data_IF_864758674567
#
_entry.id   IF_864758674567
#
_cell.length_a   1.000
_cell.length_b   1.000
_cell.length_c   1.000
_cell.angle_alpha   90.00
_cell.angle_beta   90.00
_cell.angle_gamma   90.00
#
_symmetry.space_group_name_H-M   'P 1'
#
loop_
_entity.id
_entity.type
_entity.pdbx_description
1 polymer ?
#
# COMPACT_ATOMS: atom_id res chain seq x y z
N UNK A 1 17.23 21.59 28.22
CA UNK A 1 15.91 21.99 27.73
C UNK A 1 15.64 20.56 27.76
N UNK A 2 14.47 20.57 28.12
CA UNK A 2 13.87 18.99 28.18
C UNK A 2 12.81 18.71 27.26
N UNK A 3 12.87 17.10 26.71
CA UNK A 3 11.82 17.00 24.87
C UNK A 3 10.43 17.85 25.65
N UNK A 4 10.01 18.28 26.89
CA UNK A 4 8.87 18.40 27.02
C UNK A 4 8.45 20.21 26.83
N UNK A 5 9.82 20.78 26.38
CA UNK A 5 8.82 22.61 26.68
C UNK A 5 9.78 23.13 25.59
N UNK A 6 10.02 22.68 23.87
CA UNK A 6 10.20 22.55 23.21
C UNK A 6 8.53 23.04 22.40
N UNK A 7 9.19 24.08 21.63
CA UNK A 7 7.59 25.01 20.72
C UNK A 7 7.81 23.75 19.31
N UNK A 8 6.52 23.69 19.01
CA UNK A 8 6.74 22.94 17.52
C UNK A 8 7.39 23.51 16.33
N UNK A 9 8.01 22.52 15.70
CA UNK A 9 9.10 22.68 14.95
C UNK A 9 8.13 23.63 13.40
N UNK A 10 7.43 23.48 13.56
CA UNK A 10 6.76 23.95 12.05
C UNK A 10 4.90 23.79 12.17
N UNK A 11 4.39 24.20 10.66
CA UNK A 11 2.67 24.11 10.53
C UNK A 11 2.00 22.99 10.85
N UNK A 12 2.66 21.61 9.82
CA UNK A 12 2.18 20.41 10.48
C UNK A 12 2.00 20.25 12.31
N UNK A 13 3.07 19.76 12.89
CA UNK A 13 3.27 19.89 14.13
C UNK A 13 2.49 20.97 15.05
N UNK A 14 2.35 22.21 14.48
CA UNK A 14 1.51 23.00 15.08
C UNK A 14 -0.01 22.65 15.35
N UNK A 15 -0.60 22.06 13.97
CA UNK A 15 -1.33 21.54 13.78
C UNK A 15 -1.89 20.28 14.59
N UNK A 16 -0.62 19.33 14.69
CA UNK A 16 -0.74 18.06 15.72
C UNK A 16 -0.70 18.24 17.02
N UNK A 17 -0.10 18.93 17.42
CA UNK A 17 -0.39 19.85 18.82
C UNK A 17 -1.61 20.17 19.24
N UNK A 18 -2.55 21.39 18.58
CA UNK A 18 -3.37 21.71 18.69
C UNK A 18 -4.67 20.59 19.05
N UNK A 19 -4.32 19.79 17.53
CA UNK A 19 -5.13 18.73 17.60
C UNK A 19 -5.77 17.22 19.06
N UNK A 20 -4.34 17.17 19.20
CA UNK A 20 -3.62 16.33 20.32
C UNK A 20 -4.50 16.97 21.68
N UNK A 21 -3.81 18.48 22.05
CA UNK A 21 -4.48 19.21 23.23
C UNK A 21 -5.62 19.25 23.51
N UNK A 22 -6.36 18.99 22.48
CA UNK A 22 -7.69 19.19 22.27
C UNK A 22 -8.97 17.47 22.18
N UNK A 23 -8.02 17.04 22.78
CA UNK A 23 -8.11 15.07 22.27
C UNK A 23 -9.00 14.63 21.02
N UNK A 24 -8.00 15.41 20.45
CA UNK A 24 -9.08 15.08 18.92
C UNK A 24 -8.61 13.98 18.48
N UNK A 25 -7.99 12.49 18.70
CA UNK A 25 -7.56 11.53 18.28
C UNK A 25 -7.50 11.18 16.60
N UNK A 26 -9.02 11.06 15.98
CA UNK A 26 -9.13 11.10 14.82
C UNK A 26 -8.39 12.49 13.92
N UNK A 27 -8.43 13.66 14.52
CA UNK A 27 -7.62 14.41 13.65
C UNK A 27 -6.07 14.41 13.49
N UNK A 28 -5.48 13.90 14.64
CA UNK A 28 -4.40 13.29 15.10
C UNK A 28 -3.87 12.41 13.88
N UNK A 29 -4.56 11.36 14.25
CA UNK A 29 -4.33 10.31 12.75
C UNK A 29 -4.80 10.30 11.63
N UNK A 30 -5.68 10.96 11.17
CA UNK A 30 -5.41 11.86 9.78
C UNK A 30 -4.74 12.69 9.27
N UNK A 31 -4.02 13.64 10.43
CA UNK A 31 -2.90 14.12 10.04
C UNK A 31 -1.55 13.57 9.72
N UNK A 32 -1.15 12.30 10.71
CA UNK A 32 -0.65 11.20 10.68
C UNK A 32 -0.49 10.41 9.60
N UNK A 33 -1.46 10.15 8.84
CA UNK A 33 -1.70 9.49 7.36
C UNK A 33 -1.05 10.22 6.25
N UNK A 34 -0.89 11.88 6.14
CA UNK A 34 -0.68 12.51 5.73
C UNK A 34 0.95 13.03 5.56
N UNK A 35 1.66 12.39 6.66
CA UNK A 35 2.79 12.83 7.29
C UNK A 35 3.75 12.66 6.40
N UNK A 36 4.93 12.62 6.25
CA UNK A 36 6.33 12.09 5.91
C UNK A 36 6.84 12.42 7.21
N UNK A 37 7.44 10.69 7.61
CA UNK A 37 8.37 10.78 8.93
C UNK A 37 9.60 10.61 8.71
N UNK A 38 10.15 10.87 9.50
CA UNK A 38 11.85 10.68 9.75
C UNK A 38 12.29 9.32 10.51
N UNK A 39 12.83 8.49 9.65
CA UNK A 39 13.22 7.19 10.35
C UNK A 39 14.67 7.47 10.75
N UNK A 40 15.78 7.25 11.80
CA UNK A 40 17.27 6.79 12.26
C UNK A 40 17.50 6.02 11.38
N UNK A 41 18.98 6.29 10.49
CA UNK A 41 19.43 5.56 9.81
C UNK A 41 21.21 5.78 10.55
N UNK A 42 21.64 4.84 10.19
CA UNK A 42 23.28 5.09 10.81
C UNK A 42 23.99 6.13 9.95
N UNK A 43 25.02 6.38 10.26
CA UNK A 43 25.87 7.38 8.99
C UNK A 43 26.39 6.78 7.78
N UNK A 44 26.60 4.81 8.21
CA UNK A 44 27.51 4.61 7.27
C UNK A 44 26.29 3.78 6.28
N UNK A 45 25.00 3.40 6.84
CA UNK A 45 23.75 3.69 6.06
C UNK A 45 23.74 4.66 5.08
N UNK A 46 23.71 6.05 5.24
CA UNK A 46 23.57 7.31 4.72
C UNK A 46 25.00 7.84 3.67
N UNK A 47 26.27 7.04 4.18
CA UNK A 47 27.09 6.87 3.25
C UNK A 47 27.06 5.84 2.24
N UNK A 48 25.81 5.10 2.39
CA UNK A 48 26.15 3.79 1.15
C UNK A 48 27.27 2.72 1.55
N UNK A 49 27.98 2.87 2.60
CA UNK A 49 28.81 1.94 2.95
C UNK A 49 28.62 0.98 3.82
N UNK A 50 27.03 0.60 4.10
CA UNK A 50 26.01 -0.27 4.74
C UNK A 50 25.04 -0.54 3.96
N UNK A 51 23.89 -1.63 4.11
CA UNK A 51 22.79 -1.37 4.37
C UNK A 51 21.86 -1.11 5.21
N UNK A 52 20.95 0.08 4.79
CA UNK A 52 19.77 0.60 6.18
C UNK A 52 19.12 -0.40 6.97
N UNK A 53 19.09 -0.72 8.34
CA UNK A 53 18.77 -1.55 9.04
C UNK A 53 17.57 -0.21 9.93
N UNK A 54 16.40 -1.38 10.36
CA UNK A 54 15.37 -1.19 11.11
C UNK A 54 15.96 -0.68 12.63
N UNK A 55 15.88 0.47 12.73
CA UNK A 55 16.40 1.27 14.01
C UNK A 55 14.98 0.75 15.51
N UNK A 56 15.20 -0.04 16.34
CA UNK A 56 14.23 -0.39 17.21
C UNK A 56 14.53 0.18 18.67
N UNK A 57 13.62 0.65 18.97
CA UNK A 57 13.54 0.31 20.77
C UNK A 57 12.36 -0.69 21.20
N UNK A 58 12.82 -1.24 22.51
CA UNK A 58 11.73 -2.53 23.07
C UNK A 58 11.67 -1.79 24.57
N UNK A 59 10.40 -1.93 24.58
CA UNK A 59 9.76 -1.60 26.04
C UNK A 59 9.47 -3.24 26.75
N UNK A 60 8.51 -3.75 27.68
CA UNK A 60 8.32 -4.99 28.44
C UNK A 60 7.27 -5.84 27.28
N UNK A 61 6.62 -5.30 26.66
CA UNK A 61 5.23 -5.81 26.11
C UNK A 61 5.99 -5.39 24.71
N UNK A 62 6.70 -4.98 24.06
CA UNK A 62 6.59 -4.77 22.47
C UNK A 62 8.02 -4.53 21.39
N UNK A 63 8.25 -4.71 20.46
CA UNK A 63 9.66 -4.01 19.33
C UNK A 63 9.17 -3.01 18.66
N UNK A 64 9.51 -1.92 18.80
CA UNK A 64 8.67 -0.44 18.22
C UNK A 64 9.85 0.59 17.46
N UNK A 65 9.33 0.45 15.97
CA UNK A 65 10.23 1.30 15.28
C UNK A 65 9.67 3.17 15.07
N UNK A 66 10.98 3.20 16.22
CA UNK A 66 10.76 5.01 16.18
C UNK A 66 10.76 5.61 14.66
N UNK A 67 10.24 6.99 14.58
CA UNK A 67 9.72 7.75 13.81
C UNK A 67 9.16 9.07 14.33
N UNK A 68 9.69 10.33 13.43
CA UNK A 68 9.42 11.10 14.25
C UNK A 68 8.91 12.18 12.97
N UNK A 69 8.18 12.95 13.34
CA UNK A 69 7.18 14.12 12.71
C UNK A 69 8.32 15.21 12.04
N UNK A 70 9.64 15.02 12.47
CA UNK A 70 10.42 16.33 11.98
C UNK A 70 11.94 15.75 12.32
N UNK A 71 12.96 15.80 11.47
CA UNK A 71 14.54 16.05 11.77
C UNK A 71 14.95 16.74 13.25
N UNK A 72 14.16 17.86 13.34
CA UNK A 72 14.54 18.40 14.79
C UNK A 72 13.74 17.93 15.95
N UNK A 73 12.64 17.18 15.83
CA UNK A 73 12.04 16.59 16.76
C UNK A 73 13.07 14.83 17.22
N UNK A 74 13.56 14.59 15.70
CA UNK A 74 14.56 13.27 15.92
C UNK A 74 15.69 13.67 16.36
N UNK A 75 16.54 14.29 16.16
CA UNK A 75 17.53 15.12 16.85
C UNK A 75 17.44 15.63 18.58
N UNK A 76 16.36 16.08 18.71
CA UNK A 76 15.89 16.49 20.16
C UNK A 76 15.52 15.43 20.93
N UNK A 77 14.63 14.02 20.78
CA UNK A 77 14.54 13.12 20.81
C UNK A 77 15.74 12.10 21.03
N UNK A 78 16.70 11.99 20.16
CA UNK A 78 17.61 11.57 20.46
C UNK A 78 18.92 12.18 21.15
N UNK A 79 18.93 13.41 21.84
CA UNK A 79 19.74 14.19 22.45
C UNK A 79 21.04 14.13 21.73
N UNK A 80 20.70 14.65 20.22
CA UNK A 80 22.27 14.65 18.95
C UNK A 80 22.28 13.78 18.69
N UNK A 81 22.13 12.47 19.24
CA UNK A 81 22.65 10.92 18.96
C UNK A 81 22.10 10.67 17.15
N UNK A 82 21.24 10.58 17.21
CA UNK A 82 20.53 10.68 15.65
C UNK A 82 20.70 11.91 14.71
N UNK A 83 21.55 11.88 13.64
CA UNK A 83 21.85 12.88 12.98
C UNK A 83 22.01 12.50 11.55
N UNK A 84 21.47 10.95 11.07
CA UNK A 84 20.57 10.98 9.81
C UNK A 84 19.38 10.33 9.75
N UNK A 85 18.65 10.37 8.85
CA UNK A 85 17.52 9.87 8.90
C UNK A 85 16.82 9.78 7.21
N UNK A 86 16.06 8.39 6.59
CA UNK A 86 15.31 8.98 5.66
C UNK A 86 13.92 9.12 5.99
N UNK A 87 13.42 9.84 4.82
CA UNK A 87 12.13 10.58 5.15
C UNK A 87 11.57 9.40 4.49
N UNK A 88 10.45 9.00 4.82
CA UNK A 88 8.87 8.06 4.39
C UNK A 88 7.89 8.05 4.87
N UNK A 89 7.01 7.96 3.76
CA UNK A 89 5.34 8.06 3.66
C UNK A 89 4.65 6.85 4.86
N UNK A 90 3.84 6.66 5.54
CA UNK A 90 2.98 5.81 5.89
C UNK A 90 3.13 4.54 4.20
N UNK A 91 2.23 4.20 3.99
CA UNK A 91 2.11 3.41 2.41
C UNK A 91 4.02 3.10 2.46
N UNK A 92 4.57 3.87 2.23
CA UNK A 92 6.49 3.07 2.08
C UNK A 92 6.83 2.30 3.18
N UNK A 93 6.50 2.90 4.15
CA UNK A 93 6.92 1.98 5.68
C UNK A 93 6.02 1.12 5.41
N UNK A 94 4.76 0.72 5.42
CA UNK A 94 4.06 -0.16 5.49
C UNK A 94 4.38 -1.58 4.62
N UNK A 95 4.98 -0.63 3.34
CA UNK A 95 5.73 -1.57 1.87
C UNK A 95 6.68 -2.60 2.82
N UNK A 96 7.28 -2.51 3.23
CA UNK A 96 8.60 -2.50 3.76
C UNK A 96 8.62 -2.97 5.15
N UNK A 97 7.30 -3.72 5.75
CA UNK A 97 7.12 -3.62 7.25
C UNK A 97 8.11 -4.90 7.78
N UNK A 98 8.99 -4.67 8.32
CA UNK A 98 9.93 -5.49 9.15
C UNK A 98 9.19 -7.12 9.93
N UNK A 99 8.09 -6.81 10.64
CA UNK A 99 7.66 -7.36 11.60
C UNK A 99 5.97 -6.98 12.00
N UNK A 100 5.04 -8.33 11.57
CA UNK A 100 3.69 -7.82 11.59
C UNK A 100 3.60 -7.32 13.59
N UNK A 101 4.86 -7.93 14.25
CA UNK A 101 4.43 -8.38 15.60
C UNK A 101 4.70 -6.39 16.03
N UNK A 102 5.83 -6.02 15.86
CA UNK A 102 6.20 -4.23 15.88
C UNK A 102 5.19 -3.34 15.77
N UNK A 103 5.71 -2.17 16.86
CA UNK A 103 4.45 -1.26 16.81
C UNK A 103 5.63 -0.19 15.83
N UNK A 104 4.61 1.26 15.55
CA UNK A 104 5.28 2.22 15.36
C UNK A 104 5.42 3.38 16.71
N UNK A 105 6.13 3.53 16.62
CA UNK A 105 6.56 4.52 17.93
C UNK A 105 6.47 6.03 16.73
N UNK A 106 6.01 6.71 17.22
CA UNK A 106 5.85 8.27 16.64
C UNK A 106 5.98 9.21 17.57
N UNK A 107 7.73 10.21 17.76
CA UNK A 107 7.96 10.89 18.35
C UNK A 107 8.05 10.31 20.24
N UNK A 108 8.60 8.94 19.96
CA UNK A 108 9.06 8.84 21.18
C UNK A 108 9.59 9.46 22.20
N UNK A 109 9.46 9.37 23.32
CA UNK A 109 9.93 10.66 24.71
C UNK A 109 9.67 12.06 24.02
N UNK A 110 8.76 12.37 23.44
CA UNK A 110 8.39 13.81 22.94
C UNK A 110 7.03 13.92 23.72
N UNK A 111 6.46 15.34 24.11
CA UNK A 111 5.26 15.73 24.63
C UNK A 111 4.14 15.08 24.18
N UNK A 112 3.95 14.91 22.73
CA UNK A 112 3.32 14.93 21.45
C UNK A 112 3.19 13.45 20.60
N UNK A 113 3.30 12.15 21.77
CA UNK A 113 3.77 11.04 20.98
C UNK A 113 2.57 9.87 21.03
N UNK A 114 3.00 8.99 19.77
CA UNK A 114 1.55 8.08 19.75
C UNK A 114 2.27 6.83 19.76
N UNK A 115 1.73 5.70 20.15
CA UNK A 115 2.31 4.29 20.15
C UNK A 115 0.88 3.85 18.83
N UNK A 116 1.52 3.04 18.04
CA UNK A 116 0.75 2.70 17.03
C UNK A 116 1.02 1.51 16.58
N UNK A 117 -0.04 0.45 16.70
CA UNK A 117 0.08 -0.95 16.35
C UNK A 117 0.23 -1.15 14.60
N UNK A 118 0.90 -2.05 14.48
CA UNK A 118 0.64 -2.60 13.19
C UNK A 118 -0.51 -2.80 12.63
N UNK A 119 -1.91 -3.01 13.01
CA UNK A 119 -2.82 -2.93 12.25
C UNK A 119 -3.56 -1.88 11.88
N UNK A 120 -2.98 -0.66 12.88
CA UNK A 120 -3.23 1.31 12.68
C UNK A 120 -2.58 1.64 12.23
N UNK A 121 -1.14 1.16 11.71
CA UNK A 121 -0.36 1.45 10.48
C UNK A 121 -0.52 0.91 9.13
N UNK A 122 -1.38 -0.04 8.74
CA UNK A 122 -2.21 -0.91 8.14
C UNK A 122 -2.75 0.02 7.24
N UNK A 123 -4.17 0.53 8.20
CA UNK A 123 -5.25 1.36 8.06
C UNK A 123 -4.85 2.60 7.78
N UNK A 124 -4.06 2.97 8.10
CA UNK A 124 -3.63 4.76 8.38
C UNK A 124 -2.87 4.30 6.30
N UNK A 125 -1.97 3.13 6.62
CA UNK A 125 -0.94 3.40 5.66
C UNK A 125 -1.80 2.90 3.68
N UNK A 126 -2.79 1.97 3.97
CA UNK A 126 -4.00 1.81 2.96
C UNK A 126 -5.37 1.78 3.63
N UNK A 127 -6.11 2.56 3.67
CA UNK A 127 -7.22 2.81 3.99
C UNK A 127 -8.09 1.46 2.62
N UNK A 128 -9.25 1.58 3.55
CA UNK A 128 -10.27 1.06 2.02
C UNK A 128 -10.71 1.56 1.15
N UNK A 129 -11.38 0.81 -0.05
CA UNK A 129 -11.34 1.92 -1.01
C UNK A 129 -12.71 2.66 -0.52
N UNK A 130 -13.65 2.02 0.43
CA UNK A 130 -14.67 2.71 0.98
C UNK A 130 -14.27 3.71 1.54
N UNK A 131 -13.19 4.11 2.60
CA UNK A 131 -12.82 5.04 3.23
C UNK A 131 -12.06 6.26 2.74
N UNK A 132 -11.20 5.75 1.39
CA UNK A 132 -10.50 6.61 0.44
C UNK A 132 -11.77 7.31 -0.04
N UNK A 133 -12.54 6.53 -0.64
CA UNK A 133 -13.71 7.24 -1.41
C UNK A 133 -14.97 8.67 -0.52
N UNK A 134 -14.92 8.08 0.64
CA UNK A 134 -15.26 9.32 1.91
C UNK A 134 -14.03 10.14 2.36
N UNK A 135 -12.79 10.14 2.02
CA UNK A 135 -12.20 11.12 2.53
C UNK A 135 -11.66 12.13 1.21
N UNK A 136 -11.58 11.54 -0.05
CA UNK A 136 -11.55 12.34 -1.51
C UNK A 136 -12.78 11.95 -2.40
N UNK A 137 -13.98 12.45 -1.85
CA UNK A 137 -14.98 11.81 -2.56
C UNK A 137 -14.95 12.37 -4.71
N UNK A 138 -14.47 13.76 -4.55
CA UNK A 138 -14.14 14.07 -6.13
C UNK A 138 -13.21 13.26 -6.46
N UNK A 139 -12.27 12.09 -5.95
CA UNK A 139 -11.26 11.04 -7.09
C UNK A 139 -12.27 10.31 -8.16
N UNK A 140 -13.61 10.04 -7.68
CA UNK A 140 -13.94 9.22 -7.90
C UNK A 140 -13.80 7.19 -7.87
N UNK A 141 -14.52 6.34 -8.31
CA UNK A 141 -14.05 5.11 -8.36
C UNK A 141 -13.31 4.91 -8.63
N UNK A 142 -12.01 4.02 -7.95
CA UNK A 142 -10.53 3.63 -8.81
C UNK A 142 -10.94 2.26 -9.62
N UNK A 143 -9.90 2.46 -10.58
CA UNK A 143 -9.64 1.18 -11.51
C UNK A 143 -9.21 0.11 -10.67
N UNK A 144 -9.02 -0.90 -10.53
CA UNK A 144 -8.05 -2.18 -10.56
C UNK A 144 -8.07 -2.78 -11.90
N UNK A 145 -6.96 -3.27 -11.51
CA UNK A 145 -6.62 -4.46 -12.35
C UNK A 145 -5.71 -5.70 -12.07
N UNK A 146 -5.89 -6.93 -12.69
CA UNK A 146 -4.98 -8.04 -12.73
C UNK A 146 -4.51 -8.91 -13.34
N UNK A 147 -3.21 -9.20 -13.23
CA UNK A 147 -2.85 -9.59 -14.79
C UNK A 147 -3.79 -11.06 -15.26
N UNK A 148 -3.76 -11.39 -16.25
CA UNK A 148 -4.36 -12.80 -17.06
C UNK A 148 -3.10 -13.26 -17.46
N UNK A 149 -3.38 -14.76 -17.26
CA UNK A 149 -2.72 -16.10 -18.01
C UNK A 149 -3.72 -15.85 -19.20
N UNK A 150 -2.69 -15.96 -20.64
CA UNK A 150 -3.27 -16.68 -21.59
C UNK A 150 -4.09 -17.45 -22.09
N UNK A 151 -3.80 -18.78 -21.43
CA UNK A 151 -4.92 -19.69 -21.40
C UNK A 151 -5.87 -19.06 -20.88
N UNK A 152 -6.44 -18.42 -19.89
CA UNK A 152 -7.59 -18.10 -19.16
C UNK A 152 -8.56 -17.32 -20.07
N UNK A 153 -7.97 -16.36 -21.29
CA UNK A 153 -8.41 -15.47 -21.89
C UNK A 153 -10.15 -15.96 -22.75
N UNK A 154 -9.42 -17.19 -23.33
CA UNK A 154 -10.89 -17.53 -24.31
C UNK A 154 -11.93 -18.24 -23.44
N UNK A 155 -11.87 -18.72 -22.19
CA UNK A 155 -12.64 -18.88 -21.31
C UNK A 155 -13.62 -17.41 -20.85
N UNK A 156 -12.40 -16.43 -20.04
CA UNK A 156 -13.62 -15.60 -19.91
C UNK A 156 -13.94 -14.72 -21.00
N UNK A 157 -13.46 -15.09 -22.52
CA UNK A 157 -14.57 -14.32 -23.43
C UNK A 157 -15.38 -14.98 -24.01
N UNK A 158 -15.60 -16.47 -23.98
CA UNK A 158 -16.83 -16.84 -24.01
C UNK A 158 -17.61 -16.85 -22.80
N UNK A 159 -17.60 -16.41 -21.73
CA UNK A 159 -18.21 -16.14 -20.53
C UNK A 159 -19.58 -15.22 -20.49
N UNK A 160 -20.63 -15.47 -20.32
CA UNK A 160 -21.44 -14.19 -20.46
C UNK A 160 -21.55 -13.69 -19.30
N UNK A 161 -21.41 -13.94 -17.99
CA UNK A 161 -21.44 -13.14 -16.67
C UNK A 161 -20.18 -13.42 -15.90
N UNK A 162 -18.77 -12.81 -16.65
CA UNK A 162 -17.83 -13.55 -15.95
C UNK A 162 -17.19 -13.42 -14.51
N UNK A 163 -17.00 -13.21 -13.73
CA UNK A 163 -16.67 -13.44 -12.44
C UNK A 163 -14.45 -13.64 -12.37
N UNK A 164 -14.55 -12.67 -11.34
CA UNK A 164 -13.07 -12.83 -10.62
C UNK A 164 -12.90 -12.74 -9.39
N UNK A 165 -11.66 -13.86 -8.55
CA UNK A 165 -11.03 -14.08 -7.65
C UNK A 165 -9.93 -14.02 -7.46
N UNK A 166 -9.43 -13.93 -6.45
CA UNK A 166 -8.16 -13.53 -5.94
C UNK A 166 -7.57 -12.44 -5.62
N UNK A 167 -6.61 -11.64 -5.77
CA UNK A 167 -5.66 -10.68 -5.82
C UNK A 167 -6.08 -9.45 -7.12
N UNK A 168 -6.17 -8.39 -6.53
CA UNK A 168 -6.02 -7.68 -8.45
C UNK A 168 -5.76 -6.43 -7.41
N UNK A 169 -5.17 -5.09 -7.76
CA UNK A 169 -4.31 -4.24 -8.15
C UNK A 169 -5.05 -2.34 -8.11
N UNK A 170 -4.33 -1.69 -8.08
CA UNK A 170 -5.39 -0.12 -7.97
C UNK A 170 -4.09 0.02 -9.38
N UNK A 171 -4.98 0.38 -10.15
CA UNK A 171 -4.23 0.71 -11.61
C UNK A 171 -3.70 1.81 -11.56
N UNK A 172 -3.77 2.90 -11.05
CA UNK A 172 -2.79 4.23 -10.76
C UNK A 172 -1.48 3.88 -10.21
N UNK A 173 -1.41 2.75 -9.17
CA UNK A 173 -0.35 3.02 -8.51
C UNK A 173 0.86 2.15 -9.16
N UNK A 174 0.08 1.93 -10.50
CA UNK A 174 1.32 0.42 -11.58
C UNK A 174 1.68 1.30 -13.09
N UNK A 175 0.30 2.53 -12.78
CA UNK A 175 0.38 3.16 -14.67
C UNK A 175 1.59 3.87 -15.05
N UNK A 176 2.57 4.30 -14.29
CA UNK A 176 3.56 4.56 -14.74
C UNK A 176 4.48 3.35 -15.11
N UNK A 177 4.55 2.12 -14.80
CA UNK A 177 5.10 0.85 -15.51
C UNK A 177 4.89 0.26 -16.64
N UNK A 178 5.65 0.75 -17.62
CA UNK A 178 5.16 0.22 -19.21
C UNK A 178 5.93 -0.81 -19.01
N UNK A 179 7.01 -1.58 -18.58
CA UNK A 179 7.72 -2.49 -18.59
C UNK A 179 7.24 -3.64 -18.30
N UNK A 180 6.96 -4.68 -19.02
CA UNK A 180 5.95 -5.37 -18.99
C UNK A 180 6.55 -6.73 -17.68
N UNK A 181 7.67 -7.07 -18.46
CA UNK A 181 8.85 -7.97 -17.23
C UNK A 181 9.02 -7.40 -15.58
N UNK A 182 9.21 -5.59 -15.97
CA UNK A 182 9.18 -5.15 -14.34
C UNK A 182 7.56 -5.27 -13.97
N UNK A 183 6.86 -4.80 -14.60
CA UNK A 183 5.47 -4.76 -13.97
C UNK A 183 5.11 -6.61 -13.32
N UNK A 184 5.32 -7.48 -14.41
CA UNK A 184 4.57 -8.60 -13.73
C UNK A 184 5.61 -9.04 -12.37
N UNK A 185 7.21 -8.07 -12.25
CA UNK A 185 7.82 -8.82 -11.07
C UNK A 185 7.76 -8.08 -9.76
N UNK A 186 7.50 -6.97 -9.77
CA UNK A 186 6.82 -6.07 -9.27
C UNK A 186 5.48 -7.20 -8.34
N UNK A 187 4.64 -7.59 -9.31
CA UNK A 187 3.52 -8.01 -8.81
C UNK A 187 3.37 -9.54 -8.08
N UNK A 188 4.59 -9.92 -7.82
CA UNK A 188 5.49 -11.28 -7.97
C UNK A 188 4.48 -12.29 -8.96
N UNK A 189 4.51 -12.11 -10.35
CA UNK A 189 3.37 -13.01 -11.13
C UNK A 189 4.38 -12.43 -12.59
N UNK A 190 5.62 -13.17 -12.72
CA UNK A 190 6.48 -12.90 -13.56
C UNK A 190 6.58 -14.47 -14.71
N UNK A 191 5.51 -15.51 -13.88
CA UNK A 191 4.60 -16.67 -15.07
C UNK A 191 4.19 -16.28 -15.70
N UNK A 192 3.33 -14.72 -15.67
CA UNK A 192 2.73 -14.65 -16.44
C UNK A 192 2.83 -14.05 -17.83
N UNK A 193 3.94 -13.50 -17.78
CA UNK A 193 4.54 -13.03 -19.46
C UNK A 193 4.50 -13.84 -20.34
N UNK A 194 3.77 -13.60 -21.72
CA UNK A 194 3.52 -14.45 -22.41
C UNK A 194 5.04 -14.56 -23.40
N UNK A 195 5.47 -15.60 -24.00
CA UNK A 195 6.28 -15.86 -25.00
C UNK A 195 6.60 -14.75 -25.71
N UNK A 196 6.05 -13.80 -26.27
CA UNK A 196 6.35 -12.99 -26.79
C UNK A 196 6.77 -11.55 -25.72
N UNK A 197 7.19 -11.92 -24.62
CA UNK A 197 6.98 -10.61 -23.43
C UNK A 197 5.94 -9.70 -23.41
N UNK A 198 4.72 -10.34 -23.62
CA UNK A 198 4.34 -8.58 -23.14
C UNK A 198 2.84 -9.75 -21.97
N UNK A 199 2.19 -8.75 -21.77
CA UNK A 199 1.15 -8.93 -20.37
C UNK A 199 -0.22 -9.26 -21.27
N UNK A 200 -1.06 -9.43 -20.18
CA UNK A 200 -2.63 -9.50 -20.50
C UNK A 200 -3.01 -8.77 -19.29
N UNK A 201 -4.23 -8.03 -19.64
CA UNK A 201 -4.24 -7.20 -18.18
C UNK A 201 -5.81 -7.05 -18.06
N UNK A 202 -6.78 -7.79 -17.21
CA UNK A 202 -8.08 -7.21 -16.90
C UNK A 202 -8.04 -6.09 -16.10
N UNK A 203 -8.99 -4.81 -16.64
CA UNK A 203 -9.07 -3.54 -15.80
C UNK A 203 -10.71 -3.51 -15.44
N UNK A 204 -11.09 -3.21 -14.50
CA UNK A 204 -12.21 -2.84 -14.50
C UNK A 204 -12.69 -1.49 -13.17
N UNK A 205 -14.19 -0.77 -13.14
CA UNK A 205 -14.25 -0.08 -12.08
C UNK A 205 -14.85 -0.69 -10.91
N UNK A 206 -14.47 -1.39 -9.46
CA UNK A 206 -15.19 -2.10 -8.63
C UNK A 206 -16.83 -1.48 -8.59
N UNK A 207 -17.47 -2.17 -8.64
CA UNK A 207 -19.03 -2.30 -8.17
C UNK A 207 -19.26 -2.79 -6.51
N UNK A 208 -20.07 -2.56 -5.25
CA UNK A 208 -19.50 -2.97 -4.53
C UNK A 208 -18.42 -3.14 -3.75
N UNK A 209 -18.11 -1.69 -3.22
CA UNK A 209 -16.50 -1.63 -3.13
C UNK A 209 -15.98 -2.52 -1.73
N UNK A 210 -17.41 -2.56 -0.82
CA UNK A 210 -17.16 -3.61 0.12
C UNK A 210 -16.29 -5.08 -0.18
N UNK A 211 -16.72 -5.36 -0.85
CA UNK A 211 -16.37 -6.71 -1.73
C UNK A 211 -14.94 -6.94 -2.23
N UNK A 212 -13.66 -5.72 -2.30
CA UNK A 212 -12.87 -5.53 -2.98
C UNK A 212 -12.33 -4.82 -1.24
N UNK A 213 -11.82 -6.38 -0.47
CA UNK A 213 -11.05 -6.38 0.58
C UNK A 213 -9.66 -6.38 0.77
N UNK A 214 -8.79 -5.27 1.34
CA UNK A 214 -7.65 -4.66 1.90
C UNK A 214 -7.27 -6.01 2.57
N UNK A 215 -6.15 -6.88 2.05
CA UNK A 215 -6.37 -7.94 2.64
C UNK A 215 -4.89 -7.91 3.77
N UNK A 216 -5.54 -7.51 4.92
CA UNK A 216 -4.85 -7.27 6.12
C UNK A 216 -4.85 -8.68 6.61
N UNK A 217 -3.63 -9.02 7.03
CA UNK A 217 -2.54 -10.18 7.21
C UNK A 217 -1.71 -10.80 7.67
N UNK A 218 -1.48 -11.93 7.51
CA UNK A 218 0.61 -12.12 7.65
C UNK A 218 0.61 -13.36 7.17
N UNK A 219 2.05 -14.48 7.46
CA UNK A 219 2.19 -15.65 7.05
C UNK A 219 1.41 -16.59 7.88
N UNK A 220 1.34 -16.27 9.05
CA UNK A 220 0.44 -16.77 9.76
C UNK A 220 -0.88 -16.59 10.30
N UNK A 221 -1.23 -17.12 11.99
CA UNK A 221 -2.03 -16.63 12.55
C UNK A 221 -1.58 -15.29 13.65
N UNK A 222 -0.53 -15.87 14.08
CA UNK A 222 -0.28 -14.96 15.06
C UNK A 222 0.24 -12.99 14.40
N UNK A 223 0.42 -13.43 12.60
CA UNK A 223 1.03 -12.17 11.58
C UNK A 223 -0.58 -11.75 11.35
N UNK A 224 -1.49 -12.10 11.36
CA UNK A 224 -2.77 -12.41 11.05
C UNK A 224 -3.39 -11.24 11.88
N UNK A 225 -3.17 -11.49 13.24
CA UNK A 225 -3.48 -11.34 14.71
C UNK A 225 -3.43 -9.84 14.82
N UNK A 226 -1.95 -9.97 14.75
CA UNK A 226 -1.01 -8.69 14.68
C UNK A 226 -1.46 -7.09 14.14
N UNK A 227 -2.68 -7.77 13.04
CA UNK A 227 -2.68 -6.54 12.12
C UNK A 227 -4.21 -6.05 12.46
N UNK A 228 -5.01 -7.42 13.17
CA UNK A 228 -6.38 -7.49 13.12
C UNK A 228 -6.93 -7.87 11.78
N UNK A 229 -6.19 -8.34 11.04
CA UNK A 229 -6.27 -8.76 9.74
C UNK A 229 -7.62 -10.04 9.41
N UNK A 230 -7.70 -10.97 8.23
CA UNK A 230 -8.23 -11.65 7.93
C UNK A 230 -7.47 -12.87 7.05
N UNK A 231 -6.19 -12.39 6.63
CA UNK A 231 -5.71 -13.20 5.66
C UNK A 231 -4.51 -14.05 6.71
N UNK A 232 -4.22 -15.08 6.03
CA UNK A 232 -3.25 -16.04 6.14
C UNK A 232 -2.85 -16.24 4.39
N UNK A 233 -1.34 -16.03 4.38
CA UNK A 233 -0.80 -16.19 2.69
C UNK A 233 0.52 -16.30 3.26
N UNK A 234 0.78 -17.74 2.36
CA UNK A 234 2.51 -17.50 2.22
C UNK A 234 3.18 -16.34 1.67
N UNK A 235 4.23 -16.53 2.54
CA UNK A 235 5.82 -15.74 1.58
C UNK A 235 5.53 -15.37 0.08
N UNK A 236 5.93 -14.02 -0.93
CA UNK A 236 6.11 -13.50 0.22
C UNK A 236 5.60 -12.09 0.77
N UNK A 237 4.01 -13.02 0.89
CA UNK A 237 2.77 -11.75 1.09
C UNK A 237 3.19 -10.75 2.82
N UNK A 238 3.44 -9.75 2.70
CA UNK A 238 3.23 -8.53 3.95
C UNK A 238 2.12 -8.37 4.45
N UNK A 239 0.99 -8.79 4.01
CA UNK A 239 -0.52 -8.41 5.25
C UNK A 239 -0.54 -6.82 5.61
N UNK A 240 -0.28 -6.03 4.84
CA UNK A 240 -0.29 -4.69 5.01
C UNK A 240 -1.35 -4.16 4.41
N UNK A 241 -1.92 -4.72 3.29
CA UNK A 241 -2.83 -3.87 2.54
C UNK A 241 -1.72 -3.83 0.79
N UNK A 242 -0.63 -3.90 0.93
CA UNK A 242 0.49 -3.36 -0.41
C UNK A 242 1.17 -4.88 -1.24
N UNK A 243 1.30 -5.03 -2.33
CA UNK A 243 1.80 -5.55 -2.98
C UNK A 243 3.36 -5.81 -2.00
N UNK A 244 3.84 -6.86 -1.91
CA UNK A 244 5.59 -7.36 -1.63
C UNK A 244 6.35 -6.24 -2.29
N UNK A 245 6.44 -5.29 -2.34
CA UNK A 245 7.93 -3.98 -2.94
C UNK A 245 8.15 -3.05 -2.09
N UNK A 246 9.07 -3.21 -2.08
CA UNK A 246 9.99 -2.44 -1.18
C UNK A 246 10.02 -0.90 -2.33
N UNK A 247 10.32 -1.34 -3.32
CA UNK A 247 10.39 0.57 -3.79
C UNK A 247 8.90 1.28 -4.66
N UNK A 248 8.06 0.35 -4.60
CA UNK A 248 6.23 0.34 -5.11
C UNK A 248 5.77 0.04 -4.08
N UNK A 249 4.55 1.42 -4.27
CA UNK A 249 3.71 1.29 -2.95
C UNK A 249 2.57 1.15 -4.04
N UNK A 250 2.30 -0.28 -4.31
CA UNK A 250 0.97 -0.74 -4.76
C UNK A 250 0.06 -1.75 -3.85
N UNK A 251 -1.33 -0.66 -3.94
CA UNK A 251 -2.18 -1.23 -3.19
C UNK A 251 -2.90 -2.64 -4.04
N UNK A 252 -3.43 -3.28 -2.89
CA UNK A 252 -4.07 -4.49 -3.18
C UNK A 252 -5.64 -4.76 -2.78
N UNK A 253 -6.24 -6.05 -3.61
CA UNK A 253 -7.55 -6.05 -2.76
C UNK A 253 -7.72 -7.63 -2.95
N UNK A 254 -8.14 -8.30 -1.99
CA UNK A 254 -8.60 -9.76 -2.00
C UNK A 254 -10.17 -9.59 -2.74
N UNK A 255 -10.27 -10.19 -4.06
CA UNK A 255 -12.09 -10.40 -4.43
C UNK A 255 -12.16 -11.73 -4.12
N UNK A 256 -13.44 -12.38 -4.21
CA UNK A 256 -14.29 -13.42 -4.06
C UNK A 256 -15.07 -13.65 -4.94
N UNK A 257 -15.13 -13.99 -6.35
CA UNK A 257 -16.15 -14.35 -7.35
C UNK A 257 -17.04 -12.85 -7.63
N UNK A 258 -16.17 -11.94 -7.86
CA UNK A 258 -17.16 -10.53 -7.95
C UNK A 258 -16.82 -10.51 -9.49
N UNK A 259 -18.51 -10.30 -10.13
CA UNK A 259 -19.09 -10.39 -11.54
C UNK A 259 -18.50 -8.91 -12.01
N UNK A 260 -18.17 -9.16 -13.08
CA UNK A 260 -17.32 -7.99 -14.10
C UNK A 260 -18.19 -7.08 -14.63
N UNK A 261 -18.03 -5.89 -14.29
CA UNK A 261 -19.68 -4.83 -14.55
C UNK A 261 -19.44 -4.53 -16.33
N UNK A 262 -20.28 -3.95 -16.47
CA UNK A 262 -19.93 -3.55 -17.98
C UNK A 262 -18.82 -2.28 -18.00
N UNK A 263 -18.37 -2.40 -19.27
CA UNK A 263 -16.82 -1.51 -19.69
C UNK A 263 -15.88 -2.20 -18.63
N UNK A 264 -15.95 -3.50 -18.49
CA UNK A 264 -14.75 -4.40 -17.78
C UNK A 264 -13.62 -4.29 -18.93
N UNK A 265 -12.60 -4.34 -19.25
CA UNK A 265 -11.40 -4.58 -20.52
C UNK A 265 -10.72 -5.10 -19.95
N UNK A 266 -10.27 -5.84 -21.31
CA UNK A 266 -8.81 -6.48 -21.65
C UNK A 266 -7.85 -5.93 -22.24
N UNK A 267 -6.99 -6.18 -21.96
CA UNK A 267 -5.72 -5.40 -22.46
C UNK A 267 -4.34 -6.11 -22.84
N UNK A 268 -3.47 -5.96 -23.87
CA UNK A 268 -2.04 -6.53 -23.82
C UNK A 268 -1.68 -5.35 -23.85
N UNK A 269 -0.34 -5.15 -22.53
CA UNK A 269 0.75 -4.52 -22.72
C UNK A 269 2.25 -5.11 -23.90
N UNK A 270 2.29 -4.56 -24.65
CA UNK A 270 3.67 -5.22 -25.47
C UNK A 270 4.92 -5.23 -24.70
N UNK A 271 5.72 -5.71 -24.90
CA UNK A 271 7.32 -5.74 -24.70
C UNK A 271 7.92 -4.28 -24.91
N UNK A 272 7.26 -3.36 -26.09
CA UNK A 272 7.79 -2.14 -26.45
C UNK A 272 6.58 -1.41 -25.12
N UNK A 273 6.35 -1.49 -24.64
CA UNK A 273 5.43 -0.87 -23.04
C UNK A 273 4.35 -0.17 -24.10
N UNK A 274 3.50 -0.06 -24.93
CA UNK A 274 2.20 0.31 -26.05
C UNK A 274 1.29 -0.47 -25.51
N UNK A 275 0.31 -0.08 -24.91
CA UNK A 275 -1.32 -0.71 -24.34
C UNK A 275 -2.10 -1.07 -25.34
N UNK A 276 -2.70 -2.38 -25.54
CA UNK A 276 -3.84 -2.44 -27.05
C UNK A 276 -5.15 -2.83 -26.15
N UNK A 277 -5.85 -2.26 -26.05
CA UNK A 277 -7.59 -2.60 -25.49
C UNK A 277 -7.95 -3.76 -26.84
N UNK A 278 -8.31 -5.43 -26.15
CA UNK A 278 -8.46 -6.43 -26.86
C UNK A 278 -9.75 -6.79 -26.58
N UNK A 279 -10.58 -6.51 -26.02
CA UNK A 279 -12.11 -6.44 -25.30
C UNK A 279 -12.75 -5.50 -24.06
N UNK A 280 -13.84 -5.82 -24.63
CA UNK A 280 -14.48 -5.03 -23.63
C UNK A 280 -16.18 -5.66 -23.35
N UNK A 281 -16.32 -5.83 -21.80
CA UNK A 281 -17.48 -6.47 -21.72
C UNK A 281 -18.36 -5.74 -21.71
N UNK A 282 -19.66 -6.12 -22.46
CA UNK A 282 -21.01 -5.75 -22.61
C UNK A 282 -21.89 -5.99 -21.61
N UNK A 283 -22.44 -5.52 -20.42
CA UNK A 283 -22.92 -5.98 -19.76
C UNK A 283 -25.05 -6.48 -20.02
N UNK A 284 -25.41 -5.56 -20.97
CA UNK A 284 -27.23 -5.82 -21.09
C UNK A 284 -26.31 -6.77 -22.53
N UNK A 285 -25.42 -7.19 -22.76
CA UNK A 285 -25.40 -8.37 -24.44
C UNK A 285 -24.57 -9.44 -23.59
N UNK A 286 -24.64 -9.48 -22.22
CA UNK A 286 -23.16 -10.32 -21.64
C UNK A 286 -22.61 -11.20 -22.77
N UNK A 287 -21.77 -10.49 -23.44
CA UNK A 287 -20.52 -11.32 -24.29
C UNK A 287 -19.67 -10.10 -23.90
N UNK A 288 -18.57 -10.12 -24.62
CA UNK A 288 -17.10 -9.63 -24.89
C UNK A 288 -17.03 -9.05 -26.31
N UNK A 289 -17.07 -7.67 -26.52
CA UNK A 289 -17.04 -7.02 -28.03
C UNK A 289 -15.30 -6.95 -28.13
N UNK A 290 -15.12 -8.00 -29.53
CA UNK A 290 -13.38 -7.96 -29.34
C UNK A 290 -13.18 -6.55 -30.41
N UNK A 291 -12.26 -6.24 -29.87
CA UNK A 291 -11.62 -4.98 -30.54
C UNK A 291 -10.32 -5.00 -31.70
N UNK A 292 -11.09 -5.04 -33.31
CA UNK A 292 -10.02 -5.38 -34.06
C UNK A 292 -8.73 -4.84 -33.97
N UNK A 293 -7.50 -5.20 -34.17
CA UNK A 293 -6.40 -4.17 -34.89
C UNK A 293 -6.74 -3.72 -36.09
N UNK A 294 -6.32 -2.54 -35.89
CA UNK A 294 -6.22 -1.94 -37.23
C UNK A 294 -4.98 -2.00 -37.58
#
# INVERSE_FOLDING_TARGET
MTADDQPPAGPFEERLWAAHRDGRQALCLSLLREADLALPITAAAAAGTEPPAWATITDAERTWLPAFTSVEAMTLASGGAATHCRIVSLPELAAGWPDLRWGLAVNPGMRVSFLLESGTVARLAVPTMVQDLRLAPGSGVPVVQKLLPAGDIPELLSTGEPRVSGYCHHALDVSHIATPALLAGILGQSGLLTESGSLNILRWRPVGLELYRTPYGGADEQGREAVAGWVVEEPPFVGMGLVPSVDNVVREYKVYGVGLPHGAEIWELTREGTEHRRAIYHGDLRRWLLIGRR
#
